data_IF_095401814017
#
_entry.id   IF_095401814017
#
_cell.length_a   1.000
_cell.length_b   1.000
_cell.length_c   1.000
_cell.angle_alpha   90.00
_cell.angle_beta   90.00
_cell.angle_gamma   90.00
#
_symmetry.space_group_name_H-M   'P 1'
#
loop_
_entity.id
_entity.type
_entity.pdbx_description
1 polymer ?
#
# COMPACT_ATOMS: atom_id res chain seq x y z
N UNK A 1 31.14 -15.35 4.41
CA UNK A 1 29.73 -14.50 4.58
C UNK A 1 29.14 -14.24 3.43
N UNK A 2 28.21 -14.44 3.10
CA UNK A 2 27.83 -13.91 1.43
C UNK A 2 27.37 -11.86 1.97
N UNK A 3 28.05 -11.33 1.51
CA UNK A 3 27.98 -9.84 1.06
C UNK A 3 26.48 -9.31 0.75
N UNK A 4 25.68 -9.97 0.16
CA UNK A 4 24.17 -10.15 -0.20
C UNK A 4 22.90 -10.65 0.27
N UNK A 5 23.54 -11.48 1.41
CA UNK A 5 22.49 -12.57 2.30
C UNK A 5 21.48 -11.72 3.00
N UNK A 6 21.71 -10.45 3.48
CA UNK A 6 20.77 -9.63 4.19
C UNK A 6 19.06 -9.92 3.53
N UNK A 7 19.45 -9.64 2.63
CA UNK A 7 17.83 -9.19 1.44
C UNK A 7 16.98 -10.66 2.11
N UNK A 8 17.70 -11.80 1.08
CA UNK A 8 16.55 -13.18 0.97
C UNK A 8 16.96 -13.11 3.10
N UNK A 9 17.79 -13.14 4.08
CA UNK A 9 17.35 -13.82 5.05
C UNK A 9 16.25 -12.76 5.63
N UNK A 10 16.33 -11.27 5.65
CA UNK A 10 14.90 -10.53 5.99
C UNK A 10 13.25 -11.21 5.21
N UNK A 11 13.50 -11.36 4.24
CA UNK A 11 12.77 -12.22 3.92
C UNK A 11 12.22 -13.65 4.08
N UNK A 12 13.10 -14.26 4.38
CA UNK A 12 13.19 -15.25 4.69
C UNK A 12 12.34 -15.53 6.40
N UNK A 13 12.99 -14.45 6.88
CA UNK A 13 12.78 -14.14 8.49
C UNK A 13 11.12 -13.67 8.54
N UNK A 14 10.40 -12.62 7.78
CA UNK A 14 9.09 -12.45 7.82
C UNK A 14 7.90 -13.30 7.32
N UNK A 15 8.82 -14.22 6.50
CA UNK A 15 8.22 -15.00 5.99
C UNK A 15 7.97 -16.63 7.35
N UNK A 16 8.65 -16.72 7.87
CA UNK A 16 8.58 -17.89 9.01
C UNK A 16 7.82 -16.94 10.23
N UNK A 17 8.08 -15.86 10.33
CA UNK A 17 7.04 -14.94 11.35
C UNK A 17 5.80 -14.99 10.72
N UNK A 18 4.98 -14.34 9.53
CA UNK A 18 4.07 -15.00 8.99
C UNK A 18 3.59 -16.33 9.31
N UNK A 19 4.42 -17.49 9.11
CA UNK A 19 4.10 -19.05 9.14
C UNK A 19 3.35 -18.71 10.69
N UNK A 20 4.63 -18.54 11.86
CA UNK A 20 4.40 -18.65 12.97
C UNK A 20 3.31 -18.17 13.62
N UNK A 21 2.78 -17.10 12.85
CA UNK A 21 1.34 -16.48 13.22
C UNK A 21 0.20 -17.12 12.36
N UNK A 22 0.12 -17.67 11.54
CA UNK A 22 -1.03 -18.72 11.15
C UNK A 22 -1.41 -17.11 9.60
N UNK A 23 -0.55 -16.52 9.23
CA UNK A 23 -0.95 -15.33 8.69
C UNK A 23 -1.06 -16.35 6.59
N UNK A 24 -1.76 -16.29 6.18
CA UNK A 24 -1.65 -16.51 4.67
C UNK A 24 -1.13 -15.75 3.96
N UNK A 25 -0.26 -14.73 4.19
CA UNK A 25 0.50 -13.90 3.15
C UNK A 25 2.02 -13.35 4.16
N UNK A 26 2.70 -12.76 3.52
CA UNK A 26 3.61 -12.16 4.02
C UNK A 26 3.78 -10.63 4.62
N UNK A 27 3.83 -10.36 5.51
CA UNK A 27 3.95 -8.70 6.16
C UNK A 27 5.53 -8.17 6.27
N UNK A 28 6.31 -7.55 5.94
CA UNK A 28 7.35 -7.56 5.42
C UNK A 28 8.09 -6.35 7.12
N UNK A 29 7.51 -7.01 8.26
CA UNK A 29 7.80 -6.43 9.34
C UNK A 29 9.11 -5.74 10.23
N UNK A 30 9.77 -6.98 9.87
CA UNK A 30 11.41 -6.74 9.60
C UNK A 30 12.18 -6.19 8.57
N UNK A 31 12.07 -6.36 7.69
CA UNK A 31 12.85 -5.65 6.39
C UNK A 31 12.14 -4.06 6.38
N UNK A 32 11.00 -3.88 6.98
CA UNK A 32 10.32 -2.08 7.04
C UNK A 32 10.85 -1.55 8.34
N UNK A 33 11.72 -2.63 9.35
CA UNK A 33 11.76 -1.62 10.55
C UNK A 33 13.20 -2.12 10.68
N UNK A 34 13.72 -2.75 10.31
CA UNK A 34 15.11 -3.00 10.92
C UNK A 34 16.21 -1.65 10.15
N UNK A 35 16.70 -0.93 10.93
CA UNK A 35 17.81 -0.20 10.42
C UNK A 35 19.37 -0.87 10.07
N UNK A 36 20.22 -0.28 8.69
CA UNK A 36 20.96 -0.66 8.19
C UNK A 36 22.13 -1.28 9.49
N UNK A 37 22.20 -0.10 10.38
CA UNK A 37 22.81 -0.66 11.23
C UNK A 37 22.58 -1.72 12.07
N UNK A 38 21.13 -2.35 12.71
CA UNK A 38 20.70 -3.00 13.26
C UNK A 38 21.19 -4.73 12.84
N UNK A 39 21.81 -4.78 11.27
CA UNK A 39 22.30 -6.06 10.71
C UNK A 39 23.88 -6.16 11.11
N UNK A 40 24.15 -5.26 11.70
CA UNK A 40 25.89 -5.93 12.26
C UNK A 40 25.73 -6.12 13.37
N UNK A 41 24.73 -6.07 14.45
CA UNK A 41 23.76 -6.67 16.08
C UNK A 41 24.26 -8.26 15.82
N UNK A 42 24.61 -8.72 17.03
CA UNK A 42 24.49 -10.10 17.29
C UNK A 42 23.42 -10.79 18.20
N UNK A 43 23.57 -12.10 18.46
CA UNK A 43 23.18 -12.35 19.77
C UNK A 43 21.72 -11.72 20.05
N UNK A 44 21.73 -11.72 21.52
CA UNK A 44 20.70 -10.38 22.30
C UNK A 44 20.63 -8.87 21.48
N UNK A 45 21.15 -8.32 20.91
CA UNK A 45 21.45 -7.11 20.64
C UNK A 45 20.62 -7.23 19.25
N UNK A 46 20.69 -7.85 18.57
CA UNK A 46 19.99 -8.36 17.50
C UNK A 46 18.51 -8.76 17.46
N UNK A 47 18.57 -9.63 18.70
CA UNK A 47 16.78 -10.29 18.86
C UNK A 47 15.88 -8.96 19.34
N UNK A 48 16.94 -8.02 20.17
CA UNK A 48 16.33 -6.91 20.61
C UNK A 48 15.86 -5.96 19.67
N UNK A 49 16.58 -5.54 18.44
CA UNK A 49 16.79 -4.85 17.20
C UNK A 49 15.47 -5.55 16.59
N UNK A 50 15.33 -7.19 16.59
CA UNK A 50 14.26 -7.57 15.79
C UNK A 50 12.60 -7.57 16.31
N UNK A 51 12.61 -7.71 17.85
CA UNK A 51 11.68 -7.10 18.77
C UNK A 51 10.84 -5.77 18.16
N UNK A 52 12.04 -4.97 18.73
CA UNK A 52 11.32 -3.25 17.88
C UNK A 52 10.90 -2.97 16.82
N UNK A 53 11.85 -3.51 15.63
CA UNK A 53 11.46 -3.58 14.50
C UNK A 53 10.02 -4.04 14.06
N UNK A 54 9.74 -5.34 14.48
CA UNK A 54 8.47 -5.59 14.03
C UNK A 54 7.09 -5.43 15.05
N UNK A 55 6.95 -4.71 16.35
CA UNK A 55 6.55 -4.10 17.08
C UNK A 55 6.50 -2.45 16.53
N UNK A 56 7.07 -1.72 16.33
CA UNK A 56 7.64 -0.68 15.51
C UNK A 56 6.83 0.01 13.95
N UNK A 57 7.33 -1.49 13.34
CA UNK A 57 6.28 -1.77 12.16
C UNK A 57 4.49 -2.54 11.95
N UNK A 58 4.59 -3.41 13.09
CA UNK A 58 3.16 -3.44 13.03
C UNK A 58 2.02 -2.21 13.67
N UNK A 59 2.72 -1.56 14.35
CA UNK A 59 1.80 -0.25 14.58
C UNK A 59 1.63 0.34 13.61
N UNK A 60 2.55 0.55 12.49
CA UNK A 60 2.54 1.71 11.19
C UNK A 60 1.74 0.90 10.10
N UNK A 61 1.59 -0.62 10.30
CA UNK A 61 0.78 -1.45 9.52
C UNK A 61 -0.40 -1.20 9.62
N UNK A 62 -0.88 -1.09 10.86
CA UNK A 62 -2.44 -0.98 11.02
C UNK A 62 -2.97 0.48 11.21
N UNK A 63 -2.36 1.63 11.58
CA UNK A 63 -2.29 3.00 10.70
C UNK A 63 -2.65 2.79 9.39
N UNK A 64 -1.69 2.27 8.64
CA UNK A 64 -1.77 2.39 7.08
C UNK A 64 -2.72 1.90 7.17
N UNK A 65 -3.57 0.52 7.42
CA UNK A 65 -4.44 -0.58 6.81
C UNK A 65 -6.22 0.37 7.46
N UNK A 66 -6.39 1.17 8.71
CA UNK A 66 -7.65 2.02 9.29
C UNK A 66 -7.14 3.09 7.66
N UNK A 67 -6.68 3.79 7.83
CA UNK A 67 -6.64 4.73 6.60
C UNK A 67 -7.28 4.52 5.07
N UNK A 68 -6.48 3.61 4.58
CA UNK A 68 -6.61 2.69 3.76
C UNK A 68 -8.17 1.82 3.73
N UNK A 69 -8.67 1.52 5.03
CA UNK A 69 -10.07 1.33 4.75
C UNK A 69 -11.45 2.34 4.85
N UNK A 70 -10.25 3.37 5.87
CA UNK A 70 -11.76 4.67 5.90
C UNK A 70 -11.21 5.04 4.08
N UNK A 71 -10.21 5.23 3.30
CA UNK A 71 -10.58 6.10 2.28
C UNK A 71 -11.19 5.01 1.13
N UNK A 72 -10.74 3.73 1.51
CA UNK A 72 -12.00 2.82 0.55
C UNK A 72 -13.38 2.76 0.86
N UNK A 73 -13.42 3.28 2.12
CA UNK A 73 -15.00 3.17 2.26
C UNK A 73 -15.73 4.79 1.90
N UNK A 74 -14.97 5.61 1.97
CA UNK A 74 -15.29 7.20 0.87
C UNK A 74 -15.39 7.30 -0.28
N UNK A 75 -14.39 6.43 -1.03
CA UNK A 75 -14.68 6.04 -2.32
C UNK A 75 -16.11 5.21 -3.07
N UNK A 76 -16.62 4.46 -2.04
CA UNK A 76 -17.68 2.95 -1.94
C UNK A 76 -19.12 4.23 -2.14
N UNK A 77 -18.47 4.95 -1.08
CA UNK A 77 -19.80 6.21 -0.54
C UNK A 77 -20.28 6.98 -1.33
N UNK A 78 -19.32 7.60 -2.26
CA UNK A 78 -19.47 8.31 -3.60
C UNK A 78 -20.03 7.63 -4.83
N UNK A 79 -18.98 6.46 -4.52
CA UNK A 79 -19.67 5.64 -6.19
C UNK A 79 -21.15 6.16 -6.64
N UNK A 80 -22.32 5.51 -6.02
CA UNK A 80 -23.56 5.79 -6.68
C UNK A 80 -24.23 7.15 -6.53
N UNK A 81 -23.25 8.29 -6.45
CA UNK A 81 -23.57 9.86 -6.66
C UNK A 81 -22.54 10.31 -8.13
N UNK A 82 -22.08 9.08 -8.64
CA UNK A 82 -21.29 9.42 -9.91
C UNK A 82 -21.92 9.45 -11.11
N UNK A 83 -22.27 9.90 -12.21
CA UNK A 83 -23.37 9.73 -13.43
C UNK A 83 -22.72 9.01 -14.27
N UNK A 84 -21.21 8.96 -14.52
CA UNK A 84 -20.74 8.37 -15.54
C UNK A 84 -21.34 7.78 -15.79
N UNK A 85 -21.32 6.87 -16.85
CA UNK A 85 -21.70 5.29 -17.40
C UNK A 85 -19.98 4.68 -17.48
N UNK A 86 -20.15 3.60 -16.42
CA UNK A 86 -19.28 3.01 -16.01
C UNK A 86 -17.86 3.25 -14.69
N UNK A 87 -19.02 4.57 -14.21
CA UNK A 87 -18.17 4.76 -13.15
C UNK A 87 -17.68 3.69 -11.79
N UNK A 88 -18.72 3.03 -11.72
CA UNK A 88 -18.93 1.59 -11.03
C UNK A 88 -17.86 0.60 -11.27
N UNK A 89 -17.41 0.28 -12.40
CA UNK A 89 -16.58 -0.47 -13.16
C UNK A 89 -15.01 1.04 -12.79
N UNK A 90 -15.19 1.89 -12.86
CA UNK A 90 -13.69 2.71 -12.17
C UNK A 90 -13.27 2.33 -11.05
N UNK A 91 -14.62 2.74 -10.24
CA UNK A 91 -14.38 2.44 -8.64
C UNK A 91 -13.92 1.29 -8.23
N UNK A 92 -14.03 0.04 -8.63
CA UNK A 92 -13.85 -1.20 -8.56
C UNK A 92 -11.88 -1.35 -9.11
N UNK A 93 -11.81 -1.05 -9.96
CA UNK A 93 -10.45 -0.94 -10.41
C UNK A 93 -9.55 -0.10 -9.16
N UNK A 94 -9.94 1.43 -9.19
CA UNK A 94 -9.36 1.99 -8.21
C UNK A 94 -9.48 1.06 -6.16
N UNK A 95 -10.06 0.06 -5.80
CA UNK A 95 -10.10 -0.87 -5.25
C UNK A 95 -9.46 -1.52 -5.00
N UNK A 96 -8.84 -2.14 -6.23
CA UNK A 96 -8.03 -3.60 -6.24
C UNK A 96 -6.75 -3.20 -7.32
N UNK A 97 -6.57 -2.15 -7.58
CA UNK A 97 -5.34 -1.38 -7.90
C UNK A 97 -4.15 -0.66 -7.00
N UNK A 98 -3.18 -0.41 -6.77
CA UNK A 98 -2.43 0.25 -5.52
C UNK A 98 -2.28 1.97 -6.76
N UNK A 99 -2.43 1.76 -8.20
CA UNK A 99 -1.91 2.90 -8.96
C UNK A 99 -2.77 2.93 -10.00
N UNK A 100 -3.85 3.57 -10.68
CA UNK A 100 -4.32 3.68 -11.81
C UNK A 100 -4.50 4.47 -12.47
N UNK A 101 -4.12 4.61 -14.23
CA UNK A 101 -3.99 6.00 -15.12
C UNK A 101 -5.47 6.38 -15.36
N UNK A 102 -5.52 7.17 -16.08
CA UNK A 102 -7.13 7.54 -16.43
C UNK A 102 -7.33 6.62 -17.58
N UNK A 103 -6.00 6.37 -18.70
CA UNK A 103 -6.33 5.42 -19.71
C UNK A 103 -7.00 4.27 -19.24
N UNK A 104 -6.71 3.63 -18.18
CA UNK A 104 -6.79 2.13 -17.56
C UNK A 104 -8.02 2.14 -17.36
N UNK A 105 -9.16 2.86 -17.20
CA UNK A 105 -10.40 3.12 -16.99
C UNK A 105 -11.16 3.01 -17.98
N UNK A 106 -12.36 2.21 -17.93
CA UNK A 106 -13.45 1.31 -19.18
C UNK A 106 -14.14 3.03 -19.39
N UNK A 107 -13.58 4.39 -19.87
CA UNK A 107 -14.09 5.17 -19.86
C UNK A 107 -13.59 6.51 -21.17
N UNK A 108 -14.29 7.12 -22.11
CA UNK A 108 -13.47 7.93 -22.55
C UNK A 108 -12.46 8.70 -22.03
N UNK A 109 -11.17 9.15 -22.89
CA UNK A 109 -10.14 9.27 -22.34
C UNK A 109 -10.58 11.24 -21.30
N UNK A 110 -11.09 12.06 -22.04
CA UNK A 110 -11.87 13.03 -21.74
C UNK A 110 -12.59 12.37 -20.15
N UNK A 111 -13.39 11.46 -20.14
CA UNK A 111 -14.33 11.71 -19.39
C UNK A 111 -13.50 10.72 -18.13
N UNK A 112 -12.62 9.76 -18.31
CA UNK A 112 -11.92 9.26 -17.44
C UNK A 112 -11.19 10.31 -16.77
N UNK A 113 -10.09 11.20 -17.34
CA UNK A 113 -9.58 12.38 -16.39
C UNK A 113 -10.49 13.14 -15.73
N UNK A 114 -11.87 13.39 -16.00
CA UNK A 114 -12.89 14.43 -14.97
C UNK A 114 -13.03 13.62 -14.28
N UNK A 115 -13.20 12.62 -14.01
CA UNK A 115 -13.96 11.36 -13.62
C UNK A 115 -12.65 11.24 -12.10
N UNK A 116 -11.32 11.34 -12.17
CA UNK A 116 -10.30 10.94 -11.83
C UNK A 116 -10.16 12.30 -10.78
N UNK A 117 -9.85 13.63 -11.45
CA UNK A 117 -9.96 14.70 -10.94
C UNK A 117 -11.12 15.12 -9.93
N UNK A 118 -12.52 14.30 -10.43
CA UNK A 118 -13.69 14.73 -9.33
C UNK A 118 -13.40 14.04 -7.99
N UNK A 119 -12.53 12.70 -8.49
CA UNK A 119 -12.36 11.51 -7.18
C UNK A 119 -11.85 12.39 -6.29
N UNK A 120 -10.83 12.82 -6.80
CA UNK A 120 -9.83 13.62 -5.66
C UNK A 120 -10.35 15.22 -4.74
N UNK A 121 -11.14 15.69 -5.90
CA UNK A 121 -12.05 16.81 -5.01
C UNK A 121 -13.08 16.54 -3.96
N UNK A 122 -13.48 15.22 -4.29
CA UNK A 122 -14.19 14.32 -3.07
C UNK A 122 -13.44 13.68 -2.30
N UNK A 123 -11.94 13.74 -2.14
CA UNK A 123 -11.08 13.24 -1.23
C UNK A 123 -11.12 11.80 -1.11
N UNK A 124 -11.44 11.03 -2.35
CA UNK A 124 -11.57 9.54 -2.52
C UNK A 124 -11.08 8.72 -2.94
N UNK A 125 -9.77 9.89 -3.97
CA UNK A 125 -8.63 9.51 -4.14
C UNK A 125 -7.63 10.48 -4.22
N UNK A 126 -6.55 10.15 -4.42
CA UNK A 126 -4.97 11.37 -4.36
C UNK A 126 -4.51 10.63 -5.98
N UNK A 127 -3.95 12.39 -6.09
CA UNK A 127 -2.95 11.79 -7.61
C UNK A 127 -1.64 11.36 -6.74
N UNK A 128 -0.80 10.33 -7.39
CA UNK A 128 0.11 9.43 -6.66
C UNK A 128 1.88 10.35 -7.35
N UNK A 129 1.64 10.86 -8.12
CA UNK A 129 2.90 11.02 -9.27
C UNK A 129 3.20 13.03 -9.25
N UNK A 130 2.49 13.64 -8.91
CA UNK A 130 2.95 15.13 -8.60
C UNK A 130 3.63 15.64 -9.87
N UNK A 131 2.81 15.35 -10.86
CA UNK A 131 3.11 15.81 -12.66
C UNK A 131 1.81 16.01 -13.67
N UNK A 132 2.48 16.89 -14.05
CA UNK A 132 1.22 17.86 -15.20
C UNK A 132 0.78 16.10 -15.95
N UNK A 133 1.62 15.68 -16.64
CA UNK A 133 1.73 14.25 -17.26
C UNK A 133 1.71 12.72 -17.12
N UNK A 134 1.06 12.27 -17.35
CA UNK A 134 0.91 10.91 -16.72
C UNK A 134 0.78 10.24 -15.73
N UNK A 135 -0.41 10.74 -15.06
CA UNK A 135 -0.55 11.28 -13.47
C UNK A 135 -1.28 9.89 -13.24
N UNK A 136 -0.86 9.27 -12.30
CA UNK A 136 -1.46 7.96 -11.34
C UNK A 136 -2.39 8.56 -10.16
N UNK A 137 -3.29 7.71 -10.05
CA UNK A 137 -4.50 7.74 -8.74
C UNK A 137 -4.17 6.61 -8.07
N UNK A 138 -4.64 6.80 -6.82
CA UNK A 138 -5.14 5.82 -5.54
C UNK A 138 -5.37 5.84 -4.45
N UNK A 139 -6.09 5.20 -3.88
CA UNK A 139 -7.29 5.13 -2.64
C UNK A 139 -6.21 5.89 -2.00
#
# INVERSE_FOLDING_TARGET
EAPRAEVPALILADAALAQALGWDHVVPLLAAGLKRTDLRKRGDDLRLACHRAVTASAVEAARLAVDLARRASLLKGVAPKLRAKGAGAAVKIFLTQDAVAPSALPLPDRAARRLCDRLVDLGAVRELTGRDTFRLYGV
#
